data_IF_072145261823
#
_entry.id   IF_072145261823
#
_cell.length_a   1.000
_cell.length_b   1.000
_cell.length_c   1.000
_cell.angle_alpha   90.00
_cell.angle_beta   90.00
_cell.angle_gamma   90.00
#
_symmetry.space_group_name_H-M   'P 1'
#
loop_
_entity.id
_entity.type
_entity.pdbx_description
1 polymer ?
#
# COMPACT_ATOMS: atom_id res chain seq x y z
N UNK A 1 -19.97 13.67 12.87
CA UNK A 1 -18.60 12.92 13.35
C UNK A 1 -18.01 11.98 12.44
N UNK A 2 -17.10 12.02 12.61
CA UNK A 2 -15.92 11.51 11.67
C UNK A 2 -15.41 10.14 11.93
N UNK A 3 -15.36 9.08 11.22
CA UNK A 3 -15.20 7.76 11.09
C UNK A 3 -13.75 7.58 10.41
N UNK A 4 -12.34 7.07 11.38
CA UNK A 4 -11.17 6.78 10.30
C UNK A 4 -11.28 5.05 10.37
N UNK A 5 -10.75 4.92 9.15
CA UNK A 5 -10.64 2.87 9.16
C UNK A 5 -9.04 2.69 8.05
N UNK A 6 -8.18 1.90 8.66
CA UNK A 6 -7.27 1.45 7.73
C UNK A 6 -7.36 0.11 7.00
N UNK A 7 -6.73 -0.01 6.10
CA UNK A 7 -6.78 -1.44 5.29
C UNK A 7 -5.35 -1.69 4.86
N UNK A 8 -5.20 -2.92 5.14
CA UNK A 8 -3.82 -3.77 4.89
C UNK A 8 -4.00 -4.15 3.37
N UNK A 9 -2.54 -4.32 2.67
CA UNK A 9 -2.04 -5.05 1.33
C UNK A 9 -1.31 -5.31 1.66
N UNK A 10 -0.89 -6.51 0.86
CA UNK A 10 0.79 -7.26 0.93
C UNK A 10 0.65 -7.63 -0.35
N UNK A 11 2.20 -7.92 -0.51
CA UNK A 11 2.87 -8.11 -2.12
C UNK A 11 2.19 -9.43 -3.02
N UNK A 12 1.99 -9.78 -4.34
CA UNK A 12 2.24 -10.91 -4.64
C UNK A 12 3.28 -11.61 -4.39
N UNK A 13 4.48 -10.96 -4.32
CA UNK A 13 5.97 -11.87 -3.77
C UNK A 13 5.83 -12.39 -2.32
N UNK A 14 4.69 -12.51 -1.72
CA UNK A 14 4.46 -13.38 -0.48
C UNK A 14 4.05 -14.87 -0.86
N UNK A 15 4.01 -15.36 -2.42
CA UNK A 15 4.16 -16.37 -2.82
C UNK A 15 5.22 -17.20 -2.80
N UNK A 16 6.33 -16.07 -2.77
CA UNK A 16 7.75 -16.91 -2.94
C UNK A 16 8.44 -17.20 -1.67
N UNK A 17 8.37 -16.11 -0.85
CA UNK A 17 8.87 -15.91 0.54
C UNK A 17 8.07 -16.34 1.43
N UNK A 18 7.19 -16.65 1.13
CA UNK A 18 6.39 -17.08 2.23
C UNK A 18 5.84 -18.78 2.22
N UNK A 19 5.01 -19.51 2.94
CA UNK A 19 4.36 -20.56 2.46
C UNK A 19 2.53 -20.56 2.97
N UNK A 20 2.32 -19.30 1.68
CA UNK A 20 0.53 -19.07 1.63
C UNK A 20 -0.51 -20.30 1.57
N UNK A 21 0.24 -21.55 1.35
CA UNK A 21 -0.50 -22.68 0.77
C UNK A 21 -1.71 -22.27 -0.46
N UNK A 22 -2.01 -23.80 -0.75
CA UNK A 22 -2.63 -23.44 -2.40
C UNK A 22 -3.56 -22.45 -2.65
N UNK A 23 -3.99 -22.12 -1.56
CA UNK A 23 -5.33 -21.35 -1.05
C UNK A 23 -5.60 -19.88 -1.82
N UNK A 24 -4.48 -19.49 -1.70
CA UNK A 24 -3.85 -17.69 -1.31
C UNK A 24 -3.96 -17.10 -2.84
N UNK A 25 -4.74 -16.89 -3.44
CA UNK A 25 -4.73 -15.80 -4.57
C UNK A 25 -3.78 -14.10 -4.56
N UNK A 26 -3.13 -13.82 -4.90
CA UNK A 26 -3.01 -12.48 -5.24
C UNK A 26 -3.82 -12.22 -6.15
N UNK A 27 -4.45 -11.33 -6.06
CA UNK A 27 -5.13 -10.68 -7.16
C UNK A 27 -4.21 -9.42 -7.27
N UNK A 28 -4.71 -8.79 -8.60
CA UNK A 28 -4.25 -7.60 -9.06
C UNK A 28 -4.39 -6.27 -8.23
N UNK A 29 -3.39 -5.85 -7.64
CA UNK A 29 -3.43 -4.78 -6.28
C UNK A 29 -4.10 -3.62 -6.75
N UNK A 30 -4.30 -3.21 -7.72
CA UNK A 30 -4.80 -1.94 -8.10
C UNK A 30 -6.43 -2.73 -8.28
N UNK A 31 -6.71 -3.33 -9.06
CA UNK A 31 -8.41 -3.78 -8.80
C UNK A 31 -9.26 -4.45 -7.22
N UNK A 32 -7.86 -4.67 -6.40
CA UNK A 32 -7.92 -5.12 -4.96
C UNK A 32 -8.64 -3.26 -4.09
N UNK A 33 -7.28 -2.73 -4.44
CA UNK A 33 -7.44 -1.35 -4.40
C UNK A 33 -9.09 -0.34 -4.65
N UNK A 34 -9.11 0.00 -6.00
CA UNK A 34 -10.40 0.65 -6.49
C UNK A 34 -11.69 -0.22 -5.97
N UNK A 35 -11.56 -1.84 -5.75
CA UNK A 35 -12.87 -2.06 -5.07
C UNK A 35 -13.45 -1.65 -3.60
N UNK A 36 -12.19 -1.79 -2.60
CA UNK A 36 -12.06 -1.42 -1.49
C UNK A 36 -12.11 0.40 -1.61
N UNK A 37 -11.68 1.15 -1.94
CA UNK A 37 -11.93 2.48 -2.13
C UNK A 37 -14.00 2.45 -2.73
N UNK A 38 -13.62 2.30 -3.65
CA UNK A 38 -15.45 2.24 -3.81
C UNK A 38 -16.20 2.00 -2.53
N UNK A 39 -15.73 0.81 -1.85
CA UNK A 39 -16.67 -0.20 -0.88
C UNK A 39 -16.43 1.09 0.23
N UNK A 40 -15.71 1.62 0.20
CA UNK A 40 -15.25 2.85 1.68
C UNK A 40 -16.24 4.15 1.50
N UNK A 41 -15.85 4.32 0.21
CA UNK A 41 -16.89 5.63 -0.21
C UNK A 41 -18.37 5.92 -0.42
N UNK A 42 -18.70 4.59 -0.58
CA UNK A 42 -20.40 4.56 -0.61
C UNK A 42 -20.84 4.15 0.78
N UNK A 43 -19.86 4.18 1.89
CA UNK A 43 -19.79 4.04 3.52
C UNK A 43 -19.66 5.57 3.97
N UNK A 44 -19.47 6.46 3.10
CA UNK A 44 -19.31 7.90 3.55
C UNK A 44 -17.83 7.82 4.27
N UNK A 45 -16.84 7.03 4.00
CA UNK A 45 -15.43 7.34 4.01
C UNK A 45 -14.71 8.23 3.43
N UNK A 46 -13.78 9.53 3.82
CA UNK A 46 -13.52 10.59 2.91
C UNK A 46 -12.12 10.70 3.37
N UNK A 47 -11.02 9.15 3.88
CA UNK A 47 -9.76 9.17 4.34
C UNK A 47 -9.25 7.78 3.98
N UNK A 48 -8.68 7.55 3.22
CA UNK A 48 -8.43 6.24 2.82
C UNK A 48 -7.00 5.72 2.84
N UNK A 49 -6.25 5.04 3.92
CA UNK A 49 -5.02 4.80 3.54
C UNK A 49 -4.82 3.37 3.47
N UNK A 50 -3.74 3.16 2.25
CA UNK A 50 -3.39 2.03 2.21
C UNK A 50 -1.91 1.52 2.58
N UNK A 51 -2.43 0.69 3.89
CA UNK A 51 -0.93 -0.25 4.09
C UNK A 51 -0.51 -0.76 2.71
N UNK A 52 0.48 -0.88 2.74
CA UNK A 52 1.42 -1.63 1.06
C UNK A 52 2.70 -2.66 1.93
N UNK A 53 2.67 -3.68 0.97
CA UNK A 53 4.10 -4.42 1.41
C UNK A 53 4.46 -4.34 -0.03
N UNK A 54 4.08 -3.67 -1.39
CA UNK A 54 4.37 -3.93 -2.78
C UNK A 54 5.81 -3.68 -3.56
N UNK A 55 6.53 -2.87 -2.39
CA UNK A 55 7.68 -2.29 -2.84
C UNK A 55 7.64 -0.91 -3.04
N UNK A 56 8.61 -0.14 -3.19
CA UNK A 56 8.26 1.42 -3.22
C UNK A 56 7.98 2.05 -4.63
N UNK A 57 8.34 0.93 -5.89
CA UNK A 57 8.07 1.21 -7.28
C UNK A 57 6.75 0.66 -7.77
N UNK A 58 6.11 -0.22 -7.05
CA UNK A 58 5.11 -0.80 -7.07
C UNK A 58 3.94 0.17 -6.38
N UNK A 59 4.47 0.89 -5.12
CA UNK A 59 3.55 1.62 -4.30
C UNK A 59 3.62 3.14 -5.00
N UNK A 60 4.53 3.91 -5.36
CA UNK A 60 4.56 4.91 -6.24
C UNK A 60 3.55 4.42 -7.58
N UNK A 61 3.62 3.50 -8.46
CA UNK A 61 2.55 3.22 -9.54
C UNK A 61 1.14 3.19 -8.94
N UNK A 62 1.14 2.55 -8.08
CA UNK A 62 -0.44 2.65 -7.19
C UNK A 62 -0.79 3.30 -6.91
N UNK A 63 -0.43 4.53 -6.77
CA UNK A 63 -0.59 5.66 -6.08
C UNK A 63 -0.84 6.61 -7.59
N UNK A 64 -0.57 6.44 -8.61
CA UNK A 64 -0.65 7.47 -9.62
C UNK A 64 -1.59 6.51 -10.79
N UNK A 65 -2.06 5.38 -10.03
CA UNK A 65 -2.95 4.75 -11.28
C UNK A 65 -4.54 4.99 -10.33
N UNK A 66 -4.40 4.46 -9.07
CA UNK A 66 -5.88 4.34 -8.27
C UNK A 66 -5.71 5.40 -7.92
N UNK A 67 -7.08 5.96 -8.14
CA UNK A 67 -7.88 7.43 -7.17
C UNK A 67 -8.51 7.03 -6.18
N UNK A 68 -8.40 7.97 -5.32
CA UNK A 68 -9.19 8.44 -3.94
C UNK A 68 -8.00 7.60 -2.99
N UNK A 69 -6.99 7.26 -3.44
CA UNK A 69 -5.96 7.28 -2.14
C UNK A 69 -5.44 8.27 -1.34
N UNK A 70 -5.56 8.57 -0.49
CA UNK A 70 -4.82 9.84 0.32
C UNK A 70 -3.60 9.27 1.01
N UNK A 71 -3.46 8.39 1.40
CA UNK A 71 -2.03 7.69 1.90
C UNK A 71 -1.95 6.62 1.61
N UNK A 72 -0.58 6.52 1.40
CA UNK A 72 0.37 4.92 0.98
C UNK A 72 1.31 4.78 2.24
N UNK A 73 0.98 3.76 2.98
CA UNK A 73 2.03 3.41 3.79
C UNK A 73 3.18 2.26 3.39
N UNK A 74 3.98 1.92 2.21
CA UNK A 74 4.86 0.96 2.15
C UNK A 74 5.86 0.30 2.88
N UNK A 75 6.24 -1.07 2.00
CA UNK A 75 7.00 -1.34 2.64
C UNK A 75 7.61 -2.40 1.35
N UNK A 76 8.50 -3.77 2.10
CA UNK A 76 9.43 -4.85 1.51
C UNK A 76 10.43 -4.41 1.37
N UNK A 77 10.98 -3.25 0.28
CA UNK A 77 11.96 -2.58 0.02
C UNK A 77 13.26 -2.15 0.96
N UNK A 78 12.78 -2.01 2.31
CA UNK A 78 13.73 -1.72 2.91
C UNK A 78 14.14 0.10 2.35
N UNK A 79 13.24 0.44 1.93
CA UNK A 79 13.64 2.38 1.24
C UNK A 79 13.74 3.47 2.37
N UNK A 80 14.59 3.87 2.55
CA UNK A 80 14.66 5.02 3.30
C UNK A 80 14.18 6.21 3.30
N UNK A 81 13.06 6.69 3.28
CA UNK A 81 12.64 8.39 2.71
C UNK A 81 12.98 9.13 4.28
N UNK A 82 13.30 10.37 3.44
CA UNK A 82 13.45 11.47 4.28
C UNK A 82 14.33 12.06 4.49
N UNK A 83 14.92 13.20 4.83
CA UNK A 83 16.30 13.64 5.20
C UNK A 83 16.83 13.31 6.38
N UNK A 84 17.93 12.56 6.39
CA UNK A 84 18.84 11.62 7.05
C UNK A 84 20.06 12.10 7.37
N UNK A 85 20.49 13.46 6.48
CA UNK A 85 21.55 14.02 6.69
C UNK A 85 22.13 14.39 7.67
N UNK A 86 21.75 14.71 8.76
CA UNK A 86 22.11 14.96 10.15
C UNK A 86 22.82 13.74 10.72
N UNK A 87 22.53 12.52 10.71
CA UNK A 87 22.85 11.31 11.03
C UNK A 87 23.86 10.45 10.01
N UNK A 88 24.14 10.86 9.18
CA UNK A 88 25.35 10.29 7.58
C UNK A 88 24.41 9.59 6.77
N UNK A 89 23.23 9.47 7.00
CA UNK A 89 22.50 8.49 6.28
C UNK A 89 21.93 9.17 4.72
N UNK A 90 21.53 8.69 3.82
CA UNK A 90 21.49 9.13 2.50
C UNK A 90 19.95 8.23 2.04
N UNK A 91 18.83 9.51 1.91
CA UNK A 91 17.36 8.50 1.38
C UNK A 91 17.88 7.84 0.16
N UNK A 92 16.99 7.15 -0.23
CA UNK A 92 16.87 6.24 -1.56
C UNK A 92 15.60 6.29 -2.11
N UNK A 93 15.22 7.23 -1.98
CA UNK A 93 13.74 7.70 -2.44
C UNK A 93 13.54 9.32 -3.32
#
# INVERSE_FOLDING_TARGET
MKKNRHHGLTTPETSVISSPGDKVTFSDPKTAVEKAIKELKDQNVNKIIVLSHLGYDADQELARQADGIDIIVGGHTHTLLGDYKSVGLTAQG
#
